data_IF_001013024545
#
_entry.id   IF_001013024545
#
_cell.length_a   1.000
_cell.length_b   1.000
_cell.length_c   1.000
_cell.angle_alpha   90.00
_cell.angle_beta   90.00
_cell.angle_gamma   90.00
#
_symmetry.space_group_name_H-M   'P 1'
#
loop_
_entity.id
_entity.type
_entity.pdbx_description
1 polymer ?
#
# COMPACT_ATOMS: atom_id res chain seq x y z
N UNK A 1 10.06 14.55 -13.03
CA UNK A 1 9.56 13.93 -13.55
C UNK A 1 9.28 12.46 -12.82
N UNK A 2 7.86 11.93 -13.22
CA UNK A 2 7.53 11.13 -11.87
C UNK A 2 8.22 9.06 -13.09
N UNK A 3 8.34 8.54 -12.10
CA UNK A 3 9.44 7.06 -12.58
C UNK A 3 7.95 6.80 -11.48
N UNK A 4 7.44 5.21 -12.23
CA UNK A 4 7.19 4.23 -11.59
C UNK A 4 7.56 2.90 -11.59
N UNK A 5 8.18 1.98 -10.53
CA UNK A 5 8.43 0.62 -10.81
C UNK A 5 8.19 -0.40 -9.57
N UNK A 6 8.48 -1.49 -9.47
CA UNK A 6 8.21 -2.19 -8.27
C UNK A 6 9.26 -1.94 -7.28
N UNK A 7 8.47 -2.38 -6.02
CA UNK A 7 9.05 -2.09 -4.71
C UNK A 7 10.59 -2.74 -4.87
N UNK A 8 11.67 -2.13 -4.12
CA UNK A 8 12.53 -2.55 -3.75
C UNK A 8 12.60 -2.62 -2.33
N UNK A 9 13.51 -3.64 -2.07
CA UNK A 9 13.92 -3.97 -0.60
C UNK A 9 14.09 -2.60 0.45
N UNK A 10 15.54 -1.64 -0.36
CA UNK A 10 15.88 -0.62 0.03
C UNK A 10 14.62 0.76 0.42
N UNK A 11 13.28 0.31 -0.49
CA UNK A 11 12.69 1.34 -0.46
C UNK A 11 11.26 1.24 0.78
N UNK A 12 11.59 -0.12 1.22
CA UNK A 12 10.44 -0.41 2.11
C UNK A 12 10.45 0.95 3.77
N UNK A 13 11.66 1.27 4.35
CA UNK A 13 11.57 2.34 5.09
C UNK A 13 10.38 3.44 4.63
N UNK A 14 11.08 3.87 3.33
CA UNK A 14 10.11 4.94 3.33
C UNK A 14 8.88 4.78 2.53
N UNK A 15 8.07 3.69 2.02
CA UNK A 15 6.71 3.11 1.67
C UNK A 15 6.00 3.30 3.25
N UNK A 16 6.66 2.80 4.12
CA UNK A 16 6.23 2.55 5.93
C UNK A 16 6.05 4.19 6.13
N UNK A 17 6.52 5.21 5.84
CA UNK A 17 6.74 6.43 6.75
C UNK A 17 5.52 7.20 5.57
N UNK A 18 5.60 6.99 4.36
CA UNK A 18 4.15 7.49 3.55
C UNK A 18 3.30 6.89 3.87
N UNK A 19 2.83 5.56 4.02
CA UNK A 19 1.43 5.16 4.56
C UNK A 19 1.17 5.70 5.88
N UNK A 20 2.15 5.84 6.46
CA UNK A 20 2.05 6.48 7.86
C UNK A 20 1.62 7.99 8.13
N UNK A 21 1.82 9.03 6.95
CA UNK A 21 1.73 9.75 6.79
C UNK A 21 0.25 10.11 6.15
N UNK A 22 0.32 9.14 4.69
CA UNK A 22 -0.77 9.26 4.35
C UNK A 22 -2.11 9.26 5.24
N UNK A 23 -2.34 8.36 6.24
CA UNK A 23 -3.52 8.23 6.83
C UNK A 23 -3.44 8.57 8.02
N UNK A 24 -3.28 10.38 7.84
CA UNK A 24 -2.85 10.69 9.54
C UNK A 24 -2.32 10.34 10.59
N UNK A 25 -1.02 9.71 10.24
CA UNK A 25 -0.25 9.56 10.95
C UNK A 25 -0.63 8.62 11.54
N UNK A 26 -1.57 7.23 11.40
CA UNK A 26 -1.79 6.16 12.07
C UNK A 26 -0.92 4.85 11.13
N UNK A 27 -0.45 4.30 12.17
CA UNK A 27 0.53 2.85 11.71
C UNK A 27 -0.53 1.98 11.32
N UNK A 28 -1.86 1.87 11.40
CA UNK A 28 -2.92 0.95 10.62
C UNK A 28 -2.63 0.42 9.76
N UNK A 29 -2.50 1.42 8.57
CA UNK A 29 -2.28 0.80 6.94
C UNK A 29 -0.54 0.75 6.68
N UNK A 30 0.84 1.01 7.69
CA UNK A 30 1.93 1.06 7.03
C UNK A 30 1.75 -0.26 7.71
N UNK A 31 1.28 -0.48 8.88
CA UNK A 31 1.74 -2.15 9.22
C UNK A 31 1.22 -3.29 8.69
N UNK A 32 -0.18 -2.99 8.25
CA UNK A 32 -1.35 -3.79 7.29
C UNK A 32 -0.08 -3.98 5.91
N UNK A 33 0.47 -3.25 4.84
CA UNK A 33 1.29 -3.38 3.79
C UNK A 33 2.36 -4.03 4.50
N UNK A 34 3.10 -3.94 5.49
CA UNK A 34 4.10 -4.54 6.45
C UNK A 34 3.84 -6.53 6.70
N UNK A 35 2.88 -6.56 6.70
CA UNK A 35 2.40 -7.93 7.27
C UNK A 35 1.76 -8.60 5.81
N UNK A 36 0.90 -7.86 5.03
CA UNK A 36 0.63 -8.54 3.55
C UNK A 36 1.92 -8.72 2.98
N UNK A 37 3.16 -8.02 3.30
CA UNK A 37 4.30 -8.65 2.49
C UNK A 37 5.17 -9.32 2.94
N UNK A 38 5.22 -9.56 4.64
CA UNK A 38 5.87 -10.55 5.14
C UNK A 38 5.05 -11.73 4.66
N UNK A 39 3.76 -11.77 4.63
CA UNK A 39 3.23 -13.14 4.08
C UNK A 39 2.90 -13.41 2.81
N UNK A 40 3.82 -12.74 2.17
CA UNK A 40 3.76 -13.09 0.66
C UNK A 40 2.59 -12.83 -0.04
N UNK A 41 1.74 -11.85 0.51
CA UNK A 41 0.72 -11.38 -0.36
C UNK A 41 0.74 -10.20 -0.86
N UNK A 42 1.62 -9.65 -0.88
CA UNK A 42 1.64 -8.51 -1.86
C UNK A 42 2.03 -8.70 -3.28
N UNK A 43 1.06 -9.24 -3.89
CA UNK A 43 1.54 -9.75 -5.21
C UNK A 43 2.11 -8.90 -6.58
N UNK A 44 1.54 -7.45 -6.06
CA UNK A 44 1.71 -6.49 -7.30
C UNK A 44 2.28 -5.09 -5.96
N UNK A 45 3.32 -4.68 -6.07
CA UNK A 45 3.82 -3.55 -5.31
C UNK A 45 4.36 -2.93 -6.29
N UNK A 46 3.50 -1.20 -5.89
CA UNK A 46 4.04 -0.47 -6.89
C UNK A 46 4.94 1.32 -6.33
N UNK A 47 6.20 1.54 -6.58
CA UNK A 47 6.19 2.83 -6.04
C UNK A 47 6.09 3.66 -7.36
N UNK A 48 5.94 5.56 -6.67
CA UNK A 48 5.96 6.23 -7.63
C UNK A 48 7.14 7.46 -6.97
N UNK A 49 7.64 7.31 -7.97
CA UNK A 49 8.93 8.56 -7.56
C UNK A 49 9.38 9.53 -8.06
N UNK A 50 9.44 10.26 -7.11
CA UNK A 50 10.20 12.07 -7.67
C UNK A 50 11.36 12.14 -7.27
N UNK A 51 12.00 12.84 -7.71
CA UNK A 51 12.92 13.33 -7.58
C UNK A 51 13.80 12.96 -6.29
N UNK A 52 14.22 11.16 -6.85
CA UNK A 52 14.73 10.60 -5.85
C UNK A 52 13.95 10.33 -4.62
N UNK A 53 12.77 10.84 -3.86
CA UNK A 53 11.71 10.54 -2.98
C UNK A 53 10.33 9.84 -3.85
N UNK A 54 10.19 8.83 -2.56
CA UNK A 54 8.98 8.11 -2.56
C UNK A 54 7.56 8.80 -2.40
N UNK A 55 7.17 9.12 -3.89
CA UNK A 55 5.78 9.79 -3.20
C UNK A 55 4.57 9.41 -3.21
N UNK A 56 4.57 8.25 -3.74
CA UNK A 56 3.19 7.19 -3.93
C UNK A 56 3.51 5.60 -3.74
N UNK A 57 2.57 4.58 -3.37
CA UNK A 57 2.45 3.68 -3.33
C UNK A 57 1.40 2.72 -3.43
N UNK A 58 1.05 1.54 -3.73
CA UNK A 58 0.23 0.37 -4.41
C UNK A 58 0.49 -0.24 -4.09
N UNK A 59 -0.45 -1.04 -3.62
CA UNK A 59 -0.20 -2.78 -2.83
C UNK A 59 -1.56 -3.30 -3.33
N UNK A 60 -1.42 -4.37 -4.09
CA UNK A 60 -2.93 -5.90 -4.62
C UNK A 60 -2.49 -6.67 -3.78
N UNK A 61 -2.83 -6.96 -3.33
CA UNK A 61 -3.21 -8.34 -2.83
C UNK A 61 -4.30 -9.30 -2.80
N UNK A 62 -4.54 -10.74 -3.18
CA UNK A 62 -5.61 -11.34 -3.08
C UNK A 62 -6.64 -11.78 -2.22
N UNK A 63 -7.95 -11.17 -2.02
CA UNK A 63 -8.97 -11.67 -1.07
C UNK A 63 -9.64 -13.03 -1.59
N UNK A 64 -10.09 -13.38 -1.02
CA UNK A 64 -11.09 -14.35 -1.08
C UNK A 64 -12.39 -13.99 -0.64
N UNK A 65 -13.38 -14.34 -1.09
CA UNK A 65 -14.99 -13.74 -0.55
C UNK A 65 -15.20 -15.11 -0.41
N UNK A 66 -16.32 -15.63 0.63
CA UNK A 66 -16.87 -16.84 0.74
C UNK A 66 -18.45 -16.49 0.66
N UNK A 67 -19.16 -17.34 -0.13
CA UNK A 67 -20.13 -16.25 -0.81
C UNK A 67 -21.42 -16.94 0.14
N UNK A 68 -21.67 -17.73 1.34
CA UNK A 68 -21.96 -17.94 2.43
C UNK A 68 -22.00 -16.53 3.37
N UNK A 69 -20.92 -15.47 3.33
CA UNK A 69 -21.41 -14.29 3.62
C UNK A 69 -21.60 -13.10 3.07
N UNK A 70 -22.25 -13.32 2.20
CA UNK A 70 -22.86 -12.35 1.23
C UNK A 70 -23.30 -11.06 1.59
N UNK A 71 -22.99 -10.84 3.49
CA UNK A 71 -23.10 -9.56 3.78
C UNK A 71 -21.69 -8.74 4.13
N UNK A 72 -20.75 -9.04 3.43
CA UNK A 72 -19.41 -8.57 3.69
C UNK A 72 -19.44 -7.02 2.91
N UNK A 73 -20.28 -5.99 3.38
CA UNK A 73 -19.82 -4.41 3.24
C UNK A 73 -18.09 -4.28 3.97
N UNK A 74 -17.32 -5.09 4.01
CA UNK A 74 -16.14 -4.97 4.00
C UNK A 74 -15.23 -3.52 3.24
N UNK A 75 -15.49 -2.37 4.15
CA UNK A 75 -15.04 -1.51 3.40
C UNK A 75 -13.57 -2.07 2.82
N UNK A 76 -13.09 -2.66 1.12
CA UNK A 76 -11.67 -2.44 0.97
C UNK A 76 -10.85 -1.09 1.51
N UNK A 77 -10.56 -1.83 2.26
CA UNK A 77 -9.37 -0.31 3.05
C UNK A 77 -7.96 -1.21 2.59
N UNK A 78 -7.58 -1.59 1.47
CA UNK A 78 -6.18 -2.23 1.30
C UNK A 78 -6.16 -1.70 -0.48
N UNK A 79 -6.89 -0.61 -1.03
CA UNK A 79 -6.47 0.21 -2.05
C UNK A 79 -6.09 1.09 -1.69
N UNK A 80 -4.65 1.58 -1.13
CA UNK A 80 -3.79 2.53 -0.69
C UNK A 80 -4.06 3.30 -2.17
N UNK A 81 -4.61 4.46 -2.17
CA UNK A 81 -4.70 5.48 -3.70
C UNK A 81 -4.59 6.75 -3.05
N UNK A 82 -3.31 6.91 -2.45
CA UNK A 82 -3.10 8.04 -1.47
C UNK A 82 -2.43 8.58 -3.03
N UNK A 83 -3.32 9.30 -3.71
CA UNK A 83 -2.32 10.68 -5.06
C UNK A 83 -2.44 12.17 -3.88
N UNK A 84 -1.34 11.92 -3.19
CA UNK A 84 -1.11 13.42 -2.49
C UNK A 84 -0.70 14.17 -3.72
N UNK A 85 -1.09 14.78 -4.44
CA UNK A 85 -0.84 16.06 -5.21
C UNK A 85 -1.80 17.13 -4.61
N UNK A 86 -1.24 18.05 -3.66
CA UNK A 86 -2.33 19.57 -3.94
C UNK A 86 -3.42 19.53 -2.67
#
# INVERSE_FOLDING_TARGET
>A
MIEIHPETAGEIPAIHRLNVQAFDNRPNEARLVDSLRAAGKAVISLVAVTEGEVVGHALFSPVTLDPANAGFIGEIRGLSFCFTAW
#
